data_IF_647478687492
#
_entry.id   IF_647478687492
#
_cell.length_a   1.000
_cell.length_b   1.000
_cell.length_c   1.000
_cell.angle_alpha   90.00
_cell.angle_beta   90.00
_cell.angle_gamma   90.00
#
_symmetry.space_group_name_H-M   'P 1'
#
loop_
_entity.id
_entity.type
_entity.pdbx_description
1 polymer ?
#
# COMPACT_ATOMS: atom_id res chain seq x y z
N UNK A 1 13.81 5.91 17.61
CA UNK A 1 13.11 5.06 17.17
C UNK A 1 12.27 5.47 15.40
N UNK A 2 11.22 5.07 14.94
CA UNK A 2 10.85 5.08 13.79
C UNK A 2 9.80 5.74 13.95
N UNK A 3 9.15 6.64 13.29
CA UNK A 3 7.97 6.79 12.90
C UNK A 3 7.18 6.47 11.89
N UNK A 4 6.00 6.01 11.46
CA UNK A 4 5.78 5.76 10.26
C UNK A 4 3.57 5.99 10.56
N UNK A 5 3.64 7.10 9.26
CA UNK A 5 2.20 7.51 9.54
C UNK A 5 0.73 6.24 8.86
N UNK A 6 0.28 5.76 9.73
CA UNK A 6 -1.04 5.34 9.72
C UNK A 6 -2.15 6.13 8.40
N UNK A 7 -1.21 6.30 7.40
CA UNK A 7 -2.47 7.17 6.38
C UNK A 7 -2.14 5.98 4.79
N UNK A 8 -3.55 5.81 5.41
CA UNK A 8 -4.30 5.14 3.76
C UNK A 8 -3.59 5.72 2.67
N UNK A 9 -2.72 5.44 1.53
CA UNK A 9 -2.70 5.97 0.46
C UNK A 9 -3.65 6.35 -0.14
N UNK A 10 -3.33 6.90 -1.48
CA UNK A 10 -4.28 7.74 -2.80
C UNK A 10 -3.25 7.88 -4.06
N UNK A 11 -4.21 7.33 -4.93
CA UNK A 11 -3.29 7.66 -6.59
C UNK A 11 -3.91 8.40 -7.15
N UNK A 12 -3.11 9.68 -7.85
CA UNK A 12 -1.96 9.97 -6.86
C UNK A 12 -1.32 10.15 -5.49
N UNK A 13 -0.04 10.31 -5.14
CA UNK A 13 -0.10 10.69 -3.88
C UNK A 13 -0.06 12.22 -3.21
N UNK A 14 -1.34 12.17 -2.56
CA UNK A 14 -1.49 13.88 -1.73
C UNK A 14 -0.11 14.40 -0.76
N UNK A 15 0.36 14.03 -0.68
CA UNK A 15 1.67 14.70 0.46
C UNK A 15 1.17 14.79 2.06
N UNK A 16 0.02 13.59 2.07
CA UNK A 16 -0.45 13.74 3.36
C UNK A 16 0.28 13.80 4.72
N UNK A 17 1.35 13.13 4.35
CA UNK A 17 2.60 12.05 5.22
C UNK A 17 3.01 13.72 6.25
N UNK A 18 3.14 14.93 5.36
CA UNK A 18 4.00 16.37 5.70
C UNK A 18 2.69 17.34 6.67
N UNK A 19 1.41 16.99 6.16
CA UNK A 19 0.77 18.12 6.95
C UNK A 19 0.09 17.62 8.24
N UNK A 20 0.01 15.45 8.16
CA UNK A 20 -0.74 14.90 9.33
C UNK A 20 0.39 14.58 10.09
N UNK A 21 1.44 14.37 9.94
CA UNK A 21 2.43 13.67 11.01
C UNK A 21 3.79 14.53 10.97
N UNK A 22 4.58 15.01 9.68
CA UNK A 22 5.81 15.50 10.22
C UNK A 22 6.07 16.69 10.48
N UNK A 23 4.63 17.75 10.32
CA UNK A 23 4.62 19.06 10.95
C UNK A 23 4.42 18.55 12.05
N UNK A 24 3.93 17.65 12.87
CA UNK A 24 3.65 17.76 14.63
C UNK A 24 4.32 16.34 14.84
N UNK A 25 5.65 16.44 14.39
CA UNK A 25 7.10 15.66 14.94
C UNK A 25 8.43 16.30 14.84
N UNK A 26 8.62 18.05 15.10
CA UNK A 26 9.68 19.12 14.53
C UNK A 26 10.68 18.41 15.18
N UNK A 27 10.49 17.42 16.41
CA UNK A 27 12.17 16.96 16.37
C UNK A 27 12.81 15.74 15.70
N UNK A 28 12.06 15.28 14.84
CA UNK A 28 11.87 14.01 13.70
C UNK A 28 12.35 14.36 12.75
N UNK A 29 13.82 13.71 12.46
CA UNK A 29 14.30 14.06 11.01
C UNK A 29 13.25 13.23 10.01
N UNK A 30 12.69 13.71 9.14
CA UNK A 30 12.06 13.02 7.79
C UNK A 30 13.03 12.44 6.64
N UNK A 31 12.92 11.76 5.99
CA UNK A 31 13.97 10.79 5.10
C UNK A 31 13.30 10.60 4.40
N UNK A 32 13.56 10.27 2.90
CA UNK A 32 12.69 9.33 1.88
C UNK A 32 13.20 7.75 2.45
N UNK A 33 12.39 6.77 1.60
CA UNK A 33 12.94 5.38 1.55
C UNK A 33 12.51 4.83 0.31
N UNK A 34 12.93 6.10 -0.63
CA UNK A 34 12.40 5.40 -2.25
C UNK A 34 12.17 6.93 -2.97
N UNK A 35 11.69 6.55 -4.35
CA UNK A 35 10.87 7.58 -5.09
C UNK A 35 9.28 7.51 -5.44
N UNK A 36 9.05 6.16 -4.78
CA UNK A 36 7.33 5.39 -4.68
C UNK A 36 6.81 5.76 -3.31
N UNK A 37 5.51 5.54 -3.83
CA UNK A 37 4.47 5.45 -2.31
C UNK A 37 4.21 3.56 -1.76
N UNK A 38 4.78 3.73 -0.71
CA UNK A 38 4.58 2.47 -0.32
C UNK A 38 3.33 2.25 0.24
N UNK A 39 3.17 0.88 0.55
CA UNK A 39 2.04 0.37 1.72
C UNK A 39 2.80 0.53 3.19
N UNK A 40 1.66 0.92 4.02
CA UNK A 40 2.42 0.72 5.47
C UNK A 40 3.22 -0.29 5.72
N UNK A 41 2.51 -1.62 5.54
CA UNK A 41 3.98 -2.71 5.55
C UNK A 41 5.05 -2.48 4.86
N UNK A 42 4.74 -2.51 3.58
CA UNK A 42 6.32 -2.11 2.93
C UNK A 42 6.94 -0.99 3.25
N UNK A 43 6.33 0.07 4.07
CA UNK A 43 7.28 1.16 4.41
C UNK A 43 8.15 0.46 5.74
N UNK A 44 7.64 0.04 6.49
CA UNK A 44 8.13 -0.83 8.23
C UNK A 44 9.12 -1.71 7.52
N UNK A 45 8.95 -2.25 6.79
CA UNK A 45 9.80 -3.51 6.42
C UNK A 45 10.88 -2.51 5.21
N UNK A 46 10.99 -1.99 4.68
CA UNK A 46 12.15 -1.30 4.18
C UNK A 46 12.83 -0.45 5.55
N UNK A 47 11.91 0.11 6.14
CA UNK A 47 12.72 0.66 7.28
C UNK A 47 13.30 -0.26 8.02
N UNK A 48 13.12 -1.48 8.74
CA UNK A 48 13.90 -2.50 8.93
C UNK A 48 14.65 -2.84 8.46
N UNK A 49 14.90 -3.16 7.51
CA UNK A 49 15.85 -3.34 6.37
C UNK A 49 16.93 -2.44 6.34
N UNK A 50 16.40 -1.14 6.65
CA UNK A 50 17.83 -0.11 6.37
C UNK A 50 18.35 -0.16 8.00
N UNK A 51 17.72 -0.24 9.07
CA UNK A 51 18.30 -0.52 10.36
C UNK A 51 19.09 -1.79 10.37
N UNK A 52 19.12 -2.54 9.82
CA UNK A 52 19.85 -3.83 9.57
C UNK A 52 21.06 -3.69 8.97
N UNK A 53 21.29 -2.61 8.16
CA UNK A 53 22.58 -1.88 7.43
C UNK A 53 22.02 -2.23 5.73
N UNK A 54 21.51 -2.53 5.68
CA UNK A 54 20.71 -2.70 4.29
C UNK A 54 20.91 -1.22 3.51
N UNK A 55 21.53 -1.12 2.44
CA UNK A 55 21.48 0.39 1.51
C UNK A 55 20.21 0.34 0.67
N UNK A 56 19.12 1.59 0.92
CA UNK A 56 17.86 1.02 0.01
C UNK A 56 17.70 0.62 -1.17
N UNK A 57 19.50 1.24 -1.90
CA UNK A 57 19.28 0.32 -3.72
C UNK A 57 19.38 -0.99 -3.69
N UNK A 58 19.80 -1.66 -2.61
CA UNK A 58 19.78 -3.03 -2.63
C UNK A 58 18.58 -3.45 -2.42
N UNK A 59 17.63 -2.76 -2.07
CA UNK A 59 16.20 -3.64 -1.13
C UNK A 59 15.40 -3.40 -3.12
N UNK A 60 15.16 -4.73 -3.16
CA UNK A 60 14.38 -4.92 -4.46
C UNK A 60 13.49 -4.35 -3.98
N UNK A 61 12.32 -3.56 -4.78
CA UNK A 61 11.07 -3.15 -4.82
C UNK A 61 10.40 -3.35 -6.17
N UNK A 62 9.09 -3.26 -6.44
CA UNK A 62 8.24 -3.33 -7.74
C UNK A 62 7.55 -2.51 -7.58
N UNK A 63 6.79 -1.95 -8.28
CA UNK A 63 5.37 -1.25 -8.70
C UNK A 63 4.64 -1.51 -8.95
N UNK A 64 3.33 -1.49 -8.26
CA UNK A 64 2.33 -2.37 -8.63
C UNK A 64 2.11 -3.76 -8.21
N UNK A 65 0.83 -4.61 -7.96
CA UNK A 65 0.92 -5.36 -7.44
C UNK A 65 -0.98 -6.01 -8.44
N UNK A 66 -0.29 -7.15 -8.71
CA UNK A 66 -1.43 -7.26 -9.49
C UNK A 66 -2.61 -9.09 -8.12
N UNK A 67 -3.76 -8.42 -8.31
CA UNK A 67 -4.36 -9.82 -7.26
C UNK A 67 -5.70 -10.12 -8.30
N UNK A 68 -5.56 -11.24 -8.46
CA UNK A 68 -6.29 -12.21 -8.97
C UNK A 68 -7.62 -12.66 -7.89
N UNK A 69 -8.80 -12.39 -8.29
CA UNK A 69 -10.27 -12.53 -7.39
C UNK A 69 -11.13 -13.41 -8.53
N UNK A 70 -10.77 -14.53 -7.75
CA UNK A 70 -11.34 -15.48 -8.75
C UNK A 70 -10.92 -15.49 -10.35
N UNK A 71 -12.34 -16.09 -11.23
CA UNK A 71 -11.51 -16.63 -12.22
C UNK A 71 -11.19 -15.03 -12.88
N UNK A 72 -12.64 -14.06 -12.99
CA UNK A 72 -13.14 -13.16 -13.74
C UNK A 72 -12.85 -11.86 -12.87
N UNK A 73 -12.22 -11.45 -12.09
CA UNK A 73 -11.72 -10.16 -11.85
C UNK A 73 -10.22 -10.51 -11.55
N UNK A 74 -9.79 -9.10 -11.03
CA UNK A 74 -7.92 -8.77 -10.70
C UNK A 74 -8.05 -6.82 -10.04
N UNK A 75 -7.38 -7.27 -8.86
CA UNK A 75 -7.32 -5.45 -8.15
C UNK A 75 -6.09 -5.72 -8.77
N UNK A 76 -5.80 -3.99 -9.09
CA UNK A 76 -4.29 -3.42 -9.24
C UNK A 76 -4.05 -2.12 -8.45
N UNK A 77 -3.37 -2.83 -7.54
CA UNK A 77 -2.50 -1.92 -6.62
C UNK A 77 -1.46 -1.16 -6.83
N UNK A 78 -1.49 0.21 -6.59
CA UNK A 78 -0.70 1.16 -7.70
C UNK A 78 0.66 1.41 -6.49
N UNK A 79 1.06 0.83 -5.60
CA UNK A 79 1.93 0.96 -4.28
C UNK A 79 3.31 0.44 -4.98
N UNK A 80 4.51 0.84 -4.10
CA UNK A 80 5.84 0.22 -4.04
C UNK A 80 5.82 -1.02 -2.90
N UNK A 81 6.13 -2.06 -3.39
CA UNK A 81 6.37 -3.34 -2.60
C UNK A 81 7.82 -4.24 -2.51
N UNK A 82 8.52 -3.93 -1.28
CA UNK A 82 9.63 -4.91 -1.03
C UNK A 82 9.05 -5.76 -1.37
N UNK A 83 10.53 -6.77 -1.64
CA UNK A 83 10.58 -8.32 -1.87
C UNK A 83 11.25 -9.07 -0.35
N UNK A 84 10.67 -10.28 -0.13
CA UNK A 84 11.49 -11.30 0.71
C UNK A 84 11.25 -12.74 -0.03
N UNK A 85 12.28 -12.78 -0.16
CA UNK A 85 12.16 -14.12 -0.67
C UNK A 85 11.53 -14.71 -1.77
N UNK A 86 11.35 -13.43 -2.73
CA UNK A 86 10.79 -13.82 -3.90
C UNK A 86 9.28 -13.46 -4.11
N UNK A 87 8.53 -13.28 -2.77
CA UNK A 87 7.30 -12.40 -2.77
C UNK A 87 7.37 -11.12 -2.26
N UNK A 88 5.84 -10.54 -2.72
CA UNK A 88 5.97 -9.01 -2.38
C UNK A 88 5.84 -9.10 -0.29
N UNK A 89 5.83 -8.20 -0.04
CA UNK A 89 6.07 -7.90 1.51
C UNK A 89 4.26 -6.83 1.57
N UNK A 90 3.41 -7.59 1.78
CA UNK A 90 2.35 -7.61 1.55
C UNK A 90 1.19 -8.46 2.75
N UNK A 91 0.07 -7.48 3.71
CA UNK A 91 -0.46 -8.40 4.61
C UNK A 91 -1.21 -9.19 4.15
N UNK A 92 -1.35 -10.62 4.57
CA UNK A 92 -1.94 -12.01 4.67
C UNK A 92 -3.17 -11.49 5.14
N UNK A 93 -3.74 -10.94 5.59
CA UNK A 93 -5.31 -10.22 5.63
C UNK A 93 -5.35 -9.48 4.74
N UNK A 94 -4.94 -8.69 4.23
CA UNK A 94 -5.58 -8.00 3.17
C UNK A 94 -5.60 -8.93 1.89
N UNK A 95 -4.84 -9.95 1.41
CA UNK A 95 -4.73 -11.04 0.17
C UNK A 95 -6.35 -11.48 0.77
N UNK A 96 -6.31 -12.15 1.84
CA UNK A 96 -7.68 -12.75 2.09
C UNK A 96 -8.68 -12.23 1.96
N UNK A 97 -8.43 -10.66 2.52
CA UNK A 97 -9.46 -9.82 2.29
C UNK A 97 -10.22 -9.92 0.50
N UNK A 98 -9.27 -9.36 -0.02
CA UNK A 98 -8.83 -9.06 -1.50
C UNK A 98 -9.54 -10.43 -2.48
N UNK A 99 -9.41 -11.38 -1.75
CA UNK A 99 -9.98 -12.70 -2.75
C UNK A 99 -11.15 -13.62 -2.22
N UNK A 100 -11.25 -12.51 -1.00
CA UNK A 100 -12.81 -13.36 -0.99
C UNK A 100 -13.82 -12.48 -1.40
N UNK A 101 -15.26 -13.85 -1.38
CA UNK A 101 -16.47 -13.54 -2.55
C UNK A 101 -16.95 -12.01 -1.59
N UNK A 102 -16.88 -11.63 -0.69
CA UNK A 102 -17.64 -10.21 -0.40
C UNK A 102 -16.83 -9.23 -1.08
N UNK A 103 -15.94 -8.86 -1.62
CA UNK A 103 -15.72 -8.11 -2.40
C UNK A 103 -16.53 -8.36 -3.82
N UNK A 104 -16.49 -9.27 -4.24
CA UNK A 104 -17.08 -9.47 -5.39
C UNK A 104 -18.65 -9.24 -5.66
N UNK A 105 -19.12 -9.43 -4.64
CA UNK A 105 -20.53 -9.05 -4.13
C UNK A 105 -20.57 -7.88 -3.80
N UNK A 106 -19.84 -6.62 -3.37
CA UNK A 106 -19.58 -5.24 -2.84
C UNK A 106 -19.97 -4.73 -4.39
N UNK A 107 -18.34 -5.17 -5.34
CA UNK A 107 -18.59 -4.51 -6.46
C UNK A 107 -19.68 -4.75 -7.28
N UNK A 108 -20.41 -5.77 -7.47
CA UNK A 108 -21.88 -6.15 -8.20
C UNK A 108 -23.04 -5.26 -7.35
N UNK A 109 -22.57 -5.14 -5.64
CA UNK A 109 -23.87 -4.22 -6.13
C UNK A 109 -23.45 -2.66 -6.14
N UNK A 110 -22.66 -2.02 -6.02
CA UNK A 110 -21.82 -0.79 -6.43
C UNK A 110 -22.63 -0.81 -8.18
N UNK A 111 -22.06 -1.32 -8.94
CA UNK A 111 -22.50 -2.04 -10.00
C UNK A 111 -23.92 -1.52 -10.30
N UNK A 112 -24.70 -2.10 -9.56
CA UNK A 112 -26.26 -2.58 -9.90
C UNK A 112 -26.59 -0.87 -9.50
N UNK A 113 -26.55 -0.53 -8.19
CA UNK A 113 -27.10 0.58 -7.40
C UNK A 113 -26.59 1.74 -7.89
N UNK A 114 -25.58 1.89 -8.58
CA UNK A 114 -24.99 2.58 -9.60
C UNK A 114 -25.17 2.95 -11.34
N UNK A 115 -26.32 2.09 -11.20
CA UNK A 115 -26.84 2.08 -12.65
C UNK A 115 -28.51 2.52 -12.62
N UNK A 116 -29.22 2.67 -11.35
CA UNK A 116 -30.22 3.35 -10.60
C UNK A 116 -30.79 4.85 -10.69
N UNK A 117 -29.68 5.35 -11.15
CA UNK A 117 -29.38 6.70 -10.90
C UNK A 117 -29.85 8.03 -12.21
N UNK A 118 -30.84 7.59 -12.77
CA UNK A 118 -31.71 8.32 -13.64
C UNK A 118 -32.85 8.41 -13.99
N UNK A 119 -33.59 8.38 -13.40
CA UNK A 119 -35.47 8.49 -12.98
C UNK A 119 -35.77 10.03 -12.61
#
# INVERSE_FOLDING_TARGET
AIIVGGILGDNPPQGRTRKLITSRAPEAIARNIGSGQFTIDGAIYVAKLVCQGFRLKDIQVKRGLHVKIGDKAEVYLPYMYPFKDGKPVISEGLLRYLTSDEIVRYEEMLLRDGAGGQG
#
